data_IF_363230258056
#
_entry.id   IF_363230258056
#
_cell.length_a   1.000
_cell.length_b   1.000
_cell.length_c   1.000
_cell.angle_alpha   90.00
_cell.angle_beta   90.00
_cell.angle_gamma   90.00
#
_symmetry.space_group_name_H-M   'P 1'
#
loop_
_entity.id
_entity.type
_entity.pdbx_description
1 polymer ?
#
# COMPACT_ATOMS: atom_id res chain seq x y z
N UNK A 1 3.44 26.27 72.79
CA UNK A 1 3.23 24.63 72.46
C UNK A 1 3.88 24.55 71.32
N UNK A 2 5.23 23.74 71.55
CA UNK A 2 5.74 22.81 70.56
C UNK A 2 5.78 21.35 70.44
N UNK A 3 5.74 21.10 69.39
CA UNK A 3 5.59 19.04 68.97
C UNK A 3 6.14 19.07 67.48
N UNK A 4 7.60 19.32 67.31
CA UNK A 4 7.89 17.84 67.49
C UNK A 4 7.21 16.90 66.37
N UNK A 5 8.16 16.79 65.31
CA UNK A 5 8.35 15.30 64.45
C UNK A 5 9.11 15.93 63.56
N UNK A 6 10.77 15.71 63.93
CA UNK A 6 11.71 15.07 62.91
C UNK A 6 11.50 13.30 62.33
N UNK A 7 12.04 13.25 61.21
CA UNK A 7 12.86 12.55 59.96
C UNK A 7 12.14 11.22 60.30
N UNK A 8 11.54 11.05 59.75
CA UNK A 8 11.77 9.36 59.43
C UNK A 8 11.46 8.86 58.09
N UNK A 9 12.69 8.80 57.34
CA UNK A 9 12.75 7.86 55.80
C UNK A 9 12.77 8.40 54.55
N UNK A 10 13.40 9.39 54.04
CA UNK A 10 14.22 8.59 53.09
C UNK A 10 14.93 7.47 53.00
N UNK A 11 14.10 6.55 52.25
CA UNK A 11 14.30 5.20 52.42
C UNK A 11 13.02 4.28 51.71
N UNK A 12 12.85 5.17 50.19
CA UNK A 12 11.96 4.30 48.95
C UNK A 12 12.24 4.85 47.74
N UNK A 13 13.55 5.34 47.68
CA UNK A 13 14.15 5.68 45.97
C UNK A 13 14.87 4.01 45.89
N UNK A 14 15.10 2.70 46.33
CA UNK A 14 15.68 2.06 45.75
C UNK A 14 14.85 0.72 46.24
N UNK A 15 14.72 -0.16 45.57
CA UNK A 15 14.27 -1.11 45.18
C UNK A 15 13.05 -1.39 43.96
N UNK A 16 12.81 -1.22 42.72
CA UNK A 16 12.15 -2.07 41.88
C UNK A 16 12.95 -1.69 40.48
N UNK A 17 13.75 -1.94 40.05
CA UNK A 17 14.98 -2.05 38.86
C UNK A 17 13.89 -3.46 38.25
N UNK A 18 12.61 -3.28 37.72
CA UNK A 18 12.03 -4.90 37.42
C UNK A 18 13.06 -5.44 35.96
N UNK A 19 13.53 -6.45 36.44
CA UNK A 19 14.23 -6.76 35.33
C UNK A 19 13.39 -6.51 34.09
N UNK A 20 13.74 -5.25 32.33
CA UNK A 20 13.58 -5.48 31.52
C UNK A 20 15.39 -6.32 30.80
N UNK A 21 14.07 -7.70 30.74
CA UNK A 21 14.63 -8.73 30.03
C UNK A 21 14.20 -7.92 28.27
N UNK A 22 15.02 -7.61 28.00
CA UNK A 22 15.28 -7.00 26.51
C UNK A 22 15.14 -8.13 25.70
N UNK A 23 14.18 -9.04 25.53
CA UNK A 23 14.01 -9.52 24.05
C UNK A 23 14.84 -9.21 23.20
N UNK A 24 15.80 -9.69 23.01
CA UNK A 24 16.50 -9.16 21.69
C UNK A 24 15.93 -10.03 21.30
N UNK A 25 14.62 -10.01 20.22
CA UNK A 25 14.31 -10.02 19.22
C UNK A 25 15.38 -9.45 17.98
N UNK A 26 16.97 -11.11 17.74
CA UNK A 26 17.23 -11.23 17.10
C UNK A 26 16.30 -11.26 16.20
N UNK A 27 15.60 -10.49 14.78
CA UNK A 27 15.69 -10.63 13.72
C UNK A 27 16.99 -10.60 12.92
N UNK A 28 16.73 -11.85 12.59
CA UNK A 28 17.70 -12.18 11.85
C UNK A 28 17.26 -11.55 10.32
N UNK A 29 17.66 -10.81 9.61
CA UNK A 29 17.70 -9.92 8.65
C UNK A 29 17.94 -10.84 7.49
N UNK A 30 17.11 -11.75 7.15
CA UNK A 30 17.50 -13.12 6.04
C UNK A 30 18.05 -11.74 4.97
N UNK A 31 18.90 -12.04 4.35
CA UNK A 31 19.54 -10.89 3.02
C UNK A 31 18.46 -11.63 1.95
N UNK A 32 17.16 -10.54 2.15
CA UNK A 32 15.79 -11.16 1.48
C UNK A 32 16.55 -10.05 0.16
N UNK A 33 16.33 -10.96 -0.82
CA UNK A 33 17.21 -10.34 -2.51
C UNK A 33 15.91 -9.38 -2.65
N UNK A 34 16.61 -7.92 -3.67
CA UNK A 34 15.39 -6.89 -4.21
C UNK A 34 14.70 -8.22 -5.11
N UNK A 35 13.19 -7.34 -4.77
CA UNK A 35 12.09 -7.64 -5.58
C UNK A 35 12.70 -7.02 -7.07
N UNK A 36 12.87 -5.51 -6.76
CA UNK A 36 13.00 -4.97 -7.87
C UNK A 36 14.60 -4.66 -8.14
N UNK A 37 15.11 -5.53 -8.92
CA UNK A 37 16.06 -6.08 -9.47
C UNK A 37 16.68 -6.08 -10.90
N UNK A 38 15.47 -5.41 -11.41
CA UNK A 38 15.57 -5.05 -12.82
C UNK A 38 15.81 -3.81 -13.84
N UNK A 39 15.73 -3.71 -15.10
CA UNK A 39 16.03 -1.99 -15.39
C UNK A 39 14.82 -1.36 -15.00
N UNK A 40 14.31 -0.52 -15.24
CA UNK A 40 13.01 0.29 -15.40
C UNK A 40 13.58 1.82 -15.38
N UNK A 41 12.60 3.09 -15.96
CA UNK A 41 12.85 4.40 -16.02
C UNK A 41 11.78 4.86 -15.25
N UNK A 42 10.66 4.27 -15.21
CA UNK A 42 9.36 4.69 -14.87
C UNK A 42 8.22 3.73 -14.03
N UNK A 43 8.18 3.87 -12.33
CA UNK A 43 6.73 3.22 -11.98
C UNK A 43 5.96 4.30 -11.38
N UNK A 44 5.01 3.35 -12.16
CA UNK A 44 3.02 4.13 -11.62
C UNK A 44 2.37 3.45 -11.47
N UNK A 45 1.92 3.64 -10.39
CA UNK A 45 0.45 3.24 -9.43
C UNK A 45 -0.41 3.92 -9.65
N UNK A 46 -1.94 2.72 -9.49
CA UNK A 46 -2.88 3.87 -10.28
C UNK A 46 -4.50 2.58 -9.86
N UNK A 47 -5.64 3.64 -9.56
CA UNK A 47 -6.72 2.71 -8.74
C UNK A 47 -7.83 3.14 -10.69
N UNK A 48 -8.62 1.82 -10.57
CA UNK A 48 -9.63 2.08 -11.84
C UNK A 48 -10.51 3.19 -11.11
N UNK A 49 -11.25 4.14 -11.41
CA UNK A 49 -12.03 4.55 -11.17
C UNK A 49 -13.48 4.36 -11.57
N UNK A 50 -13.92 3.70 -12.60
CA UNK A 50 -15.16 2.88 -13.10
C UNK A 50 -14.70 1.82 -12.76
N UNK A 51 -16.34 1.13 -11.77
CA UNK A 51 -16.27 0.24 -11.66
C UNK A 51 -16.13 -0.98 -12.26
N UNK A 52 -17.09 -0.45 -13.74
CA UNK A 52 -17.56 -1.76 -14.34
C UNK A 52 -16.18 -1.30 -16.11
N UNK A 53 -15.14 -0.54 -15.83
CA UNK A 53 -14.18 -0.89 -16.70
C UNK A 53 -13.53 -1.98 -17.12
N UNK A 54 -13.23 -2.91 -16.25
CA UNK A 54 -12.35 -3.85 -16.32
C UNK A 54 -13.15 -5.39 -16.10
N UNK A 55 -14.25 -5.73 -16.02
CA UNK A 55 -15.58 -7.05 -16.16
C UNK A 55 -15.05 -7.52 -17.13
N UNK A 56 -14.37 -7.86 -18.09
CA UNK A 56 -14.01 -8.70 -18.88
C UNK A 56 -13.53 -10.07 -18.90
N UNK A 57 -13.20 -10.66 -17.44
CA UNK A 57 -13.38 -11.99 -17.12
C UNK A 57 -11.81 -12.47 -17.00
N UNK A 58 -11.63 -13.58 -16.49
CA UNK A 58 -10.09 -13.87 -16.05
C UNK A 58 -9.13 -13.38 -15.16
N UNK A 59 -9.09 -12.88 -13.99
CA UNK A 59 -8.07 -12.12 -13.90
C UNK A 59 -6.67 -12.95 -13.83
N UNK A 60 -6.49 -14.24 -14.33
CA UNK A 60 -5.76 -14.84 -14.96
C UNK A 60 -4.71 -14.32 -16.41
N UNK A 61 -5.62 -13.22 -17.36
CA UNK A 61 -5.17 -13.02 -18.11
C UNK A 61 -4.09 -11.29 -18.06
N UNK A 62 -3.12 -11.35 -19.05
CA UNK A 62 -2.25 -10.09 -18.69
C UNK A 62 -3.05 -8.98 -18.81
N UNK A 63 -2.30 -8.02 -18.14
CA UNK A 63 -2.62 -6.90 -17.69
C UNK A 63 -2.64 -5.96 -19.01
N UNK A 64 -3.78 -5.94 -19.74
CA UNK A 64 -4.07 -5.24 -20.89
C UNK A 64 -4.48 -3.75 -20.51
N UNK A 65 -2.94 -3.14 -20.48
CA UNK A 65 -3.40 -1.62 -20.14
C UNK A 65 -4.02 -0.29 -21.37
N UNK A 66 -3.90 -0.80 -22.29
CA UNK A 66 -5.06 0.01 -23.63
C UNK A 66 -6.55 0.18 -23.27
N UNK A 67 -6.96 -1.58 -22.06
CA UNK A 67 -8.28 -1.38 -21.82
C UNK A 67 -8.39 -0.94 -20.96
N UNK A 68 -7.40 -0.43 -20.23
CA UNK A 68 -7.98 0.70 -19.14
C UNK A 68 -8.53 2.04 -18.86
N UNK A 69 -9.61 2.10 -18.92
CA UNK A 69 -10.19 3.13 -19.15
C UNK A 69 -10.21 4.14 -17.87
N UNK A 70 -10.36 5.66 -17.49
CA UNK A 70 -10.48 6.07 -16.80
C UNK A 70 -9.89 5.74 -14.81
N UNK A 71 -8.57 5.80 -15.21
CA UNK A 71 -7.91 5.55 -13.97
C UNK A 71 -7.34 7.06 -13.01
N UNK A 72 -6.99 6.71 -11.82
CA UNK A 72 -6.33 7.41 -10.97
C UNK A 72 -4.92 7.03 -11.13
N UNK A 73 -3.86 7.72 -11.47
CA UNK A 73 -2.61 7.21 -11.28
C UNK A 73 -1.49 8.37 -10.65
N UNK A 74 -0.73 7.69 -10.62
CA UNK A 74 0.54 8.45 -9.44
C UNK A 74 1.49 7.54 -10.18
N UNK A 75 2.86 8.53 -10.85
CA UNK A 75 4.25 8.22 -10.77
C UNK A 75 5.04 8.11 -9.48
N UNK A 76 5.78 7.05 -9.07
CA UNK A 76 5.96 6.94 -8.10
C UNK A 76 7.54 7.95 -8.22
N UNK A 77 8.23 8.95 -6.71
CA UNK A 77 9.03 9.06 -7.04
C UNK A 77 10.08 7.80 -5.87
N UNK A 78 11.48 8.33 -6.11
CA UNK A 78 12.48 7.23 -5.70
C UNK A 78 12.19 6.84 -3.85
N UNK A 79 11.58 8.00 -3.16
CA UNK A 79 11.26 7.27 -1.75
C UNK A 79 10.15 6.22 -1.41
N UNK A 80 9.53 6.74 -2.65
CA UNK A 80 7.98 5.73 -2.59
C UNK A 80 8.75 4.61 -3.05
N UNK A 81 9.66 4.42 -4.51
CA UNK A 81 10.18 3.09 -4.93
C UNK A 81 10.61 2.01 -4.31
N UNK A 82 11.46 2.72 -3.27
CA UNK A 82 12.52 2.23 -2.65
C UNK A 82 11.47 1.70 -1.82
N UNK A 83 10.42 2.58 -1.01
CA UNK A 83 9.87 1.51 -0.01
C UNK A 83 8.43 0.59 -0.59
N UNK A 84 8.14 0.41 -1.71
CA UNK A 84 7.54 -0.43 -2.51
C UNK A 84 8.16 -1.73 -2.78
N UNK A 85 10.13 -1.40 -3.15
CA UNK A 85 10.72 -2.47 -3.14
C UNK A 85 11.10 -3.74 -1.75
N UNK A 86 10.74 -2.67 -0.76
CA UNK A 86 10.91 -3.20 0.64
C UNK A 86 9.40 -3.84 0.99
N UNK A 87 8.28 -3.79 0.55
CA UNK A 87 7.61 -4.45 0.72
C UNK A 87 7.39 -5.21 0.19
N UNK A 88 7.51 -5.46 -1.65
CA UNK A 88 7.25 -6.40 -2.15
C UNK A 88 8.89 -7.58 -1.90
N UNK A 89 9.50 -7.38 -1.37
CA UNK A 89 10.51 -8.49 -0.71
C UNK A 89 10.30 -8.52 0.35
N UNK A 90 9.40 -8.54 0.94
CA UNK A 90 9.17 -9.12 2.33
C UNK A 90 10.24 -8.61 2.78
N UNK A 91 10.61 -7.45 3.57
CA UNK A 91 11.47 -6.89 4.60
C UNK A 91 10.29 -6.50 5.47
N UNK A 92 9.19 -5.83 4.98
CA UNK A 92 8.14 -5.25 5.80
C UNK A 92 7.20 -6.73 6.24
N UNK A 93 7.46 -7.06 7.71
CA UNK A 93 6.96 -7.89 8.13
C UNK A 93 5.82 -7.63 8.82
N UNK A 94 4.53 -7.96 8.38
CA UNK A 94 3.61 -7.77 9.60
C UNK A 94 3.27 -8.05 11.35
N UNK A 95 2.64 -7.24 11.67
CA UNK A 95 2.49 -7.94 13.01
C UNK A 95 1.64 -9.20 13.15
N UNK A 96 2.28 -10.50 13.57
CA UNK A 96 0.80 -11.72 13.83
C UNK A 96 -0.32 -11.53 13.86
N UNK A 97 -0.79 -10.08 14.07
CA UNK A 97 -2.83 -10.25 14.66
C UNK A 97 -2.99 -8.76 13.62
N UNK A 98 -2.45 -8.40 12.76
CA UNK A 98 -3.86 -7.37 11.83
C UNK A 98 -4.13 -8.38 11.12
N UNK A 99 -5.25 -9.24 11.30
CA UNK A 99 -6.01 -9.56 10.83
C UNK A 99 -6.52 -8.26 9.52
N UNK A 100 -6.10 -8.73 8.24
CA UNK A 100 -7.11 -7.75 7.01
C UNK A 100 -8.35 -7.76 6.98
N UNK A 101 -9.13 -7.17 7.46
CA UNK A 101 -10.55 -7.69 7.29
C UNK A 101 -10.70 -7.69 5.44
N UNK A 102 -11.43 -8.85 5.02
CA UNK A 102 -11.78 -8.96 3.90
C UNK A 102 -12.63 -7.92 3.32
N UNK A 103 -12.16 -7.10 2.00
CA UNK A 103 -13.35 -6.03 1.75
C UNK A 103 -14.06 -6.36 0.90
N UNK A 104 -15.07 -6.23 1.37
CA UNK A 104 -16.45 -6.08 0.53
C UNK A 104 -15.72 -4.96 -1.02
N UNK A 105 -15.09 -5.60 -1.53
CA UNK A 105 -14.13 -4.94 -2.73
C UNK A 105 -15.16 -4.70 -4.44
N UNK A 106 -15.36 -3.94 -4.06
CA UNK A 106 -16.65 -3.66 -5.58
C UNK A 106 -15.63 -2.21 -5.98
N UNK A 107 -14.50 -3.20 -6.77
CA UNK A 107 -14.18 -2.55 -7.80
C UNK A 107 -13.54 -0.81 -8.00
N UNK A 108 -11.99 -0.97 -7.09
CA UNK A 108 -10.79 -0.55 -8.32
C UNK A 108 -10.44 -1.88 -7.87
N UNK A 109 -9.48 -2.08 -9.28
CA UNK A 109 -8.43 -2.82 -9.38
C UNK A 109 -6.82 -1.99 -9.24
N UNK A 110 -6.27 -2.18 -7.87
CA UNK A 110 -5.30 -1.69 -7.72
C UNK A 110 -3.93 -2.10 -8.36
N UNK A 111 -2.88 -0.92 -9.67
CA UNK A 111 -2.12 -1.99 -9.75
C UNK A 111 -0.86 -1.01 -10.22
N UNK A 112 0.34 -1.25 -10.11
CA UNK A 112 1.64 -0.78 -10.59
C UNK A 112 2.21 -1.34 -11.98
N UNK A 113 2.96 -0.36 -12.58
CA UNK A 113 3.34 -0.84 -14.22
C UNK A 113 5.21 -0.06 -13.66
N UNK A 114 5.74 -1.05 -13.90
CA UNK A 114 7.15 -1.08 -14.28
C UNK A 114 7.50 -0.32 -15.94
N UNK A 115 7.91 0.31 -16.24
CA UNK A 115 8.16 0.86 -17.82
C UNK A 115 9.71 0.94 -17.59
N UNK A 116 10.05 0.73 -19.06
CA UNK A 116 11.22 1.16 -19.66
C UNK A 116 11.23 1.32 -21.30
N UNK A 117 11.36 3.06 -21.46
CA UNK A 117 11.25 3.41 -22.82
C UNK A 117 9.75 3.10 -23.03
N UNK A 118 9.10 3.40 -22.38
CA UNK A 118 7.68 3.33 -22.35
C UNK A 118 6.91 2.57 -22.85
N UNK A 119 7.87 0.60 -22.40
CA UNK A 119 7.68 -0.57 -22.41
C UNK A 119 7.00 -1.02 -21.17
N UNK A 120 6.27 -1.73 -21.08
CA UNK A 120 5.86 -2.45 -19.35
C UNK A 120 6.99 -3.63 -19.23
N UNK A 121 7.75 -3.69 -18.50
CA UNK A 121 8.82 -4.51 -18.33
C UNK A 121 8.27 -5.44 -17.34
N UNK A 122 7.37 -5.18 -16.11
CA UNK A 122 6.83 -6.00 -14.88
C UNK A 122 5.72 -4.95 -14.73
N UNK A 123 4.84 -6.13 -14.25
CA UNK A 123 3.44 -5.16 -13.73
C UNK A 123 2.84 -5.94 -12.32
N UNK A 124 2.51 -5.02 -11.26
CA UNK A 124 1.84 -5.79 -10.19
C UNK A 124 0.01 -5.76 -10.04
N UNK A 125 -0.63 -6.52 -10.33
CA UNK A 125 -2.11 -6.37 -10.27
C UNK A 125 -2.17 -6.91 -8.48
N UNK A 126 -3.49 -6.03 -8.25
CA UNK A 126 -4.19 -6.12 -6.48
C UNK A 126 -5.73 -6.41 -6.50
N UNK A 127 -6.55 -7.80 -5.97
CA UNK A 127 -7.40 -7.31 -5.95
C UNK A 127 -7.87 -7.66 -4.74
N UNK A 128 -8.03 -6.70 -4.05
CA UNK A 128 -8.47 -6.70 -2.54
C UNK A 128 -9.96 -7.84 -2.09
N UNK A 129 -10.48 -7.65 -3.36
CA UNK A 129 -11.97 -8.61 -3.01
C UNK A 129 -11.33 -9.99 -2.98
N UNK A 130 -11.00 -10.60 -3.75
CA UNK A 130 -10.63 -12.18 -4.21
C UNK A 130 -9.30 -12.10 -2.99
N UNK A 131 -8.40 -11.02 -2.39
CA UNK A 131 -7.40 -11.23 -1.69
C UNK A 131 -6.16 -11.97 -2.55
N UNK A 132 -6.18 -11.56 -3.93
CA UNK A 132 -5.10 -11.90 -5.05
C UNK A 132 -4.22 -11.28 -5.32
N UNK A 133 -2.61 -11.32 -5.37
CA UNK A 133 -1.66 -10.33 -6.68
C UNK A 133 -1.55 -11.66 -7.42
N UNK A 134 -1.14 -10.88 -8.38
CA UNK A 134 -0.55 -11.22 -9.76
C UNK A 134 0.28 -10.58 -10.27
N UNK A 135 1.81 -10.61 -11.02
CA UNK A 135 2.47 -10.17 -11.49
C UNK A 135 2.85 -10.65 -12.35
N UNK A 136 4.22 -10.05 -13.30
CA UNK A 136 4.86 -11.31 -13.73
C UNK A 136 5.83 -11.58 -12.97
N UNK A 137 6.05 -11.58 -11.90
CA UNK A 137 6.84 -11.92 -10.91
C UNK A 137 6.18 -12.29 -9.74
N UNK A 138 6.28 -13.65 -9.05
CA UNK A 138 5.66 -13.71 -7.57
C UNK A 138 6.56 -12.97 -6.31
N UNK A 139 5.22 -11.79 -5.65
CA UNK A 139 6.45 -11.05 -4.30
C UNK A 139 6.37 -11.61 -3.30
N UNK A 140 6.79 -11.02 -2.46
CA UNK A 140 6.40 -11.74 -0.60
C UNK A 140 6.30 -10.83 -0.23
N UNK A 141 5.26 -9.85 -0.79
CA UNK A 141 4.53 -8.94 0.09
C UNK A 141 2.89 -9.45 0.75
N UNK A 142 2.92 -9.48 2.20
CA UNK A 142 1.31 -9.35 2.45
C UNK A 142 0.78 -8.45 1.93
N UNK A 143 -0.77 -8.78 2.01
CA UNK A 143 -2.08 -7.98 1.51
C UNK A 143 -2.15 -6.42 2.21
N UNK A 144 -2.08 -6.80 3.39
CA UNK A 144 -1.75 -5.53 4.24
C UNK A 144 -0.78 -4.40 3.77
N UNK A 145 -0.12 -4.85 3.01
CA UNK A 145 1.27 -3.95 3.18
C UNK A 145 0.80 -3.55 1.92
N UNK A 146 0.27 -4.01 0.62
CA UNK A 146 -0.28 -3.13 -0.57
C UNK A 146 -1.25 -2.72 -0.27
N UNK A 147 -2.40 -3.03 0.78
CA UNK A 147 -3.40 -1.57 1.01
C UNK A 147 -2.97 -0.41 1.74
N UNK A 148 -2.18 -0.37 2.48
CA UNK A 148 -1.63 0.39 3.24
C UNK A 148 -0.61 1.32 2.18
N UNK A 149 -0.23 0.81 1.47
CA UNK A 149 0.70 1.25 0.04
C UNK A 149 -0.32 2.25 -1.08
N UNK A 150 -1.14 1.69 -1.64
CA UNK A 150 -1.70 2.22 -2.18
C UNK A 150 -2.54 3.38 -1.40
N UNK A 151 -3.19 3.09 -0.13
CA UNK A 151 -3.83 4.26 0.64
C UNK A 151 -2.60 5.38 1.18
N UNK A 152 -1.50 5.22 0.98
CA UNK A 152 -0.28 6.52 1.71
C UNK A 152 -0.47 6.94 0.19
N UNK A 153 -0.95 6.73 -0.89
CA UNK A 153 -0.70 6.95 -2.39
C UNK A 153 -2.64 8.24 -2.44
N UNK A 154 -3.17 8.04 -1.74
CA UNK A 154 -4.30 8.45 -1.85
C UNK A 154 -5.04 7.39 -3.02
N UNK A 155 -4.93 6.51 -3.54
CA UNK A 155 -5.17 5.37 -4.05
C UNK A 155 -6.35 4.12 -3.26
N UNK A 156 -7.12 4.19 -1.91
CA UNK A 156 -7.88 4.40 -1.17
C UNK A 156 -8.46 2.74 -1.78
N UNK A 157 -8.61 1.98 -1.06
CA UNK A 157 -9.66 0.67 -0.86
C UNK A 157 -10.62 0.88 0.01
N UNK A 158 -11.43 0.52 -0.56
CA UNK A 158 -13.10 0.78 0.01
C UNK A 158 -13.63 -0.96 0.73
N UNK A 159 -14.58 -0.72 2.15
CA UNK A 159 -15.14 -1.45 2.15
C UNK A 159 -16.84 -1.25 1.94
N UNK A 160 -16.89 -0.47 0.68
CA UNK A 160 -18.41 -0.43 0.48
C UNK A 160 -18.47 0.63 -0.63
N UNK A 161 -19.43 0.00 -2.01
CA UNK A 161 -19.17 0.53 -3.06
C UNK A 161 -19.68 2.28 -3.53
N UNK A 162 -20.77 2.35 -2.18
CA UNK A 162 -21.15 4.01 -2.05
C UNK A 162 -20.05 4.97 -1.76
N UNK A 163 -19.29 4.72 -0.34
CA UNK A 163 -17.93 5.29 -0.17
C UNK A 163 -16.93 5.56 -1.34
N UNK A 164 -17.21 4.23 -2.01
CA UNK A 164 -16.46 4.28 -3.46
C UNK A 164 -16.57 5.33 -4.75
N UNK A 165 -17.62 5.89 -4.54
CA UNK A 165 -18.30 6.28 -6.03
C UNK A 165 -17.91 8.41 -5.52
N UNK A 166 -18.98 8.01 -4.37
CA UNK A 166 -18.49 9.16 -3.35
C UNK A 166 -17.19 9.95 -3.49
N UNK A 167 -16.13 9.12 -3.18
CA UNK A 167 -14.92 9.23 -3.15
C UNK A 167 -14.08 9.61 -4.76
N UNK A 168 -14.47 9.63 -5.67
CA UNK A 168 -13.56 9.51 -6.91
C UNK A 168 -14.27 10.40 -7.60
N UNK A 169 -15.60 10.66 -7.29
CA UNK A 169 -16.82 11.43 -7.96
C UNK A 169 -16.17 13.21 -7.35
N UNK A 170 -15.92 12.50 -5.69
CA UNK A 170 -15.11 14.18 -5.76
C UNK A 170 -13.85 14.62 -6.03
N UNK A 171 -12.85 13.64 -6.30
CA UNK A 171 -11.66 13.76 -7.31
C UNK A 171 -11.92 14.23 -8.15
N UNK A 172 -12.53 13.75 -9.17
CA UNK A 172 -12.95 13.92 -10.43
C UNK A 172 -13.28 15.44 -10.69
N UNK A 173 -14.60 15.89 -9.73
CA UNK A 173 -14.49 16.97 -9.77
C UNK A 173 -13.60 17.94 -9.48
N UNK A 174 -13.17 17.97 -8.34
CA UNK A 174 -11.86 18.88 -7.98
C UNK A 174 -10.67 19.11 -9.24
N UNK A 175 -10.62 17.87 -9.86
CA UNK A 175 -9.74 18.09 -11.63
C UNK A 175 -10.22 18.86 -12.30
N UNK A 176 -11.68 18.65 -12.55
CA UNK A 176 -12.43 19.25 -13.40
C UNK A 176 -12.64 20.74 -12.99
N UNK A 177 -12.05 21.29 -11.55
CA UNK A 177 -12.76 22.56 -11.09
C UNK A 177 -11.21 23.01 -11.54
N UNK A 178 -10.03 22.35 -11.27
CA UNK A 178 -8.96 23.13 -11.28
C UNK A 178 -8.00 22.98 -12.74
N UNK A 179 -9.10 23.01 -14.07
CA UNK A 179 -8.84 23.39 -15.13
C UNK A 179 -7.72 21.87 -15.37
N UNK A 180 -7.36 21.21 -14.60
CA UNK A 180 -6.57 19.52 -14.86
C UNK A 180 -7.76 18.98 -16.47
N UNK A 181 -7.77 19.13 -17.65
CA UNK A 181 -8.71 18.53 -18.42
C UNK A 181 -8.22 16.77 -18.05
N UNK A 182 -9.12 16.26 -18.15
CA UNK A 182 -9.12 14.93 -18.31
C UNK A 182 -9.45 14.70 -19.73
N UNK A 183 -8.33 14.31 -20.21
CA UNK A 183 -8.58 14.11 -21.46
C UNK A 183 -9.01 12.55 -21.68
N UNK A 184 -10.04 11.78 -22.25
CA UNK A 184 -10.19 11.04 -21.92
C UNK A 184 -8.76 10.14 -22.82
N UNK A 185 -8.36 8.67 -22.79
CA UNK A 185 -7.08 8.68 -23.55
C UNK A 185 -7.69 8.05 -24.53
N UNK A 186 -7.85 9.16 -25.78
CA UNK A 186 -7.93 8.78 -27.21
C UNK A 186 -6.93 8.02 -27.72
N UNK A 187 -7.12 6.60 -27.45
CA UNK A 187 -6.10 5.54 -28.63
C UNK A 187 -6.51 4.98 -29.54
N UNK A 188 -6.03 5.76 -30.35
CA UNK A 188 -5.70 5.44 -31.82
C UNK A 188 -4.64 3.93 -32.03
#
# INVERSE_FOLDING_TARGET
MIRLFTLISIALFFISCKNDKVVKDSHKQQNLKDYIDFPYDKVIAFATVNPMDYYDGNFDKELDVKKLKDTISITLNSVQIKNLNDILSGRRKQEKEATMKVSDCFYPRHNILFLNQDKIVNHISVCFECNQVKGSKPPSADMKNYQDFFSSLGLKVFDNPIEHSEYYDSIQLSRKKSGKIISPGSGT
#
